data_IF_006202849213
#
_entry.id   IF_006202849213
#
_cell.length_a   1.000
_cell.length_b   1.000
_cell.length_c   1.000
_cell.angle_alpha   90.00
_cell.angle_beta   90.00
_cell.angle_gamma   90.00
#
_symmetry.space_group_name_H-M   'P 1'
#
loop_
_entity.id
_entity.type
_entity.pdbx_description
1 polymer ?
#
# COMPACT_ATOMS: atom_id res chain seq x y z
N UNK A 1 -0.47 1.81 7.16
CA UNK A 1 0.01 0.57 7.49
C UNK A 1 1.20 -0.43 6.36
N UNK A 2 0.79 -1.08 5.36
CA UNK A 2 1.38 -1.96 4.29
C UNK A 2 2.23 -0.58 3.81
N UNK A 3 2.51 0.26 3.48
CA UNK A 3 3.54 1.16 3.73
C UNK A 3 4.49 1.17 4.71
N UNK A 4 3.96 1.44 5.36
CA UNK A 4 4.87 1.95 6.94
C UNK A 4 5.36 0.44 6.67
N UNK A 5 5.05 -0.61 6.93
CA UNK A 5 5.56 -2.28 6.97
C UNK A 5 7.26 -2.31 6.05
N UNK A 6 6.57 -1.25 4.85
CA UNK A 6 7.80 -1.50 3.88
C UNK A 6 8.49 -0.39 4.22
N UNK A 7 8.68 0.38 4.30
CA UNK A 7 9.47 1.44 5.31
C UNK A 7 9.96 0.81 5.65
N UNK A 8 9.43 0.65 6.80
CA UNK A 8 10.48 -0.26 8.22
C UNK A 8 11.01 -1.53 7.99
N UNK A 9 10.85 -2.52 6.67
CA UNK A 9 11.61 -3.60 6.18
C UNK A 9 12.98 -2.66 5.05
N UNK A 10 12.74 -2.07 5.02
CA UNK A 10 13.31 -1.17 3.49
C UNK A 10 14.56 -0.89 5.12
N UNK A 11 14.26 -0.19 5.95
CA UNK A 11 15.15 0.23 7.01
C UNK A 11 15.66 -1.05 7.91
N UNK A 12 14.84 -1.74 7.78
CA UNK A 12 15.34 -3.05 8.68
C UNK A 12 16.49 -3.77 7.97
N UNK A 13 16.58 -3.53 6.87
CA UNK A 13 17.53 -4.24 5.42
C UNK A 13 18.70 -3.44 5.68
N UNK A 14 18.70 -1.87 5.67
CA UNK A 14 19.49 -1.79 5.65
C UNK A 14 20.49 -1.42 6.99
N UNK A 15 19.74 -1.26 7.99
CA UNK A 15 20.81 -1.78 9.09
C UNK A 15 21.16 -2.95 9.79
N UNK A 16 20.47 -4.35 8.77
CA UNK A 16 20.76 -5.68 9.27
C UNK A 16 19.93 -5.70 10.42
N UNK A 17 19.08 -4.95 11.01
CA UNK A 17 17.92 -5.27 11.76
C UNK A 17 17.60 -6.78 12.04
N UNK A 18 17.67 -6.96 13.40
CA UNK A 18 16.63 -8.21 13.38
C UNK A 18 15.40 -8.08 12.80
N UNK A 19 14.22 -9.01 12.63
CA UNK A 19 12.52 -8.80 12.53
C UNK A 19 12.03 -10.08 12.62
N UNK A 20 11.89 -9.86 13.79
CA UNK A 20 10.94 -11.17 14.49
C UNK A 20 9.22 -10.83 14.22
N UNK A 21 8.37 -11.86 14.51
CA UNK A 21 7.31 -12.00 14.50
C UNK A 21 6.74 -12.80 15.47
N UNK A 22 5.46 -12.00 16.55
CA UNK A 22 4.75 -12.51 17.34
C UNK A 22 3.24 -12.44 16.93
N UNK A 23 2.23 -13.41 17.56
CA UNK A 23 0.90 -12.65 17.20
C UNK A 23 0.22 -13.11 18.37
N UNK A 24 -0.85 -12.39 18.59
CA UNK A 24 -1.74 -12.41 19.94
C UNK A 24 -2.99 -13.38 19.87
N UNK A 25 -2.94 -14.18 20.37
CA UNK A 25 -4.39 -15.02 20.34
C UNK A 25 -5.62 -14.39 20.50
N UNK A 26 -6.27 -14.48 19.81
CA UNK A 26 -7.93 -13.71 20.23
C UNK A 26 -7.59 -12.72 20.23
N UNK A 27 -7.17 -11.74 20.13
CA UNK A 27 -6.82 -10.16 19.69
C UNK A 27 -7.78 -9.20 20.63
N UNK A 28 -9.50 -9.75 19.70
CA UNK A 28 -10.43 -9.11 20.18
C UNK A 28 -10.54 -9.24 21.64
N UNK A 29 -10.84 -10.76 21.70
CA UNK A 29 -11.36 -10.97 23.60
C UNK A 29 -10.74 -10.12 24.30
N UNK A 30 -9.54 -9.55 24.41
CA UNK A 30 -8.58 -8.84 25.43
C UNK A 30 -9.30 -7.44 26.01
N UNK A 31 -10.26 -7.25 24.86
CA UNK A 31 -10.73 -5.39 25.51
C UNK A 31 -12.22 -5.55 26.05
N UNK A 32 -12.00 -4.33 26.78
CA UNK A 32 -13.64 -4.52 27.14
C UNK A 32 -14.06 -3.24 26.37
N UNK A 33 -15.45 -3.79 26.19
CA UNK A 33 -16.67 -2.35 24.93
C UNK A 33 -17.25 -1.99 26.16
N UNK A 34 -17.07 -0.47 25.91
CA UNK A 34 -17.51 1.05 26.83
C UNK A 34 -19.27 0.95 26.04
N UNK A 35 -19.78 0.52 24.90
CA UNK A 35 -20.45 0.41 24.57
C UNK A 35 -21.47 -0.78 24.71
N UNK A 36 -22.95 -0.45 25.16
CA UNK A 36 -23.66 -1.66 25.77
C UNK A 36 -24.05 -2.04 24.69
N UNK A 37 -23.64 -3.38 24.56
CA UNK A 37 -24.04 -3.81 23.31
C UNK A 37 -24.86 -5.42 23.67
N UNK A 38 -25.55 -5.67 23.45
CA UNK A 38 -26.23 -6.98 23.73
C UNK A 38 -26.03 -8.25 22.08
N UNK A 39 -25.73 -9.43 22.78
CA UNK A 39 -26.41 -10.03 21.19
C UNK A 39 -27.25 -11.39 21.36
N UNK A 40 -28.14 -11.68 20.69
CA UNK A 40 -28.37 -13.22 20.56
C UNK A 40 -27.39 -14.57 21.23
N UNK A 41 -28.25 -15.12 22.01
CA UNK A 41 -27.60 -16.37 22.17
C UNK A 41 -26.77 -17.11 21.86
N UNK A 42 -25.88 -17.55 21.37
CA UNK A 42 -24.97 -18.22 20.44
C UNK A 42 -25.62 -19.55 20.38
N UNK A 43 -25.69 -19.69 19.28
CA UNK A 43 -25.95 -21.44 18.71
C UNK A 43 -25.11 -22.75 19.68
N UNK A 44 -26.27 -23.41 20.32
CA UNK A 44 -25.76 -24.48 21.57
C UNK A 44 -25.17 -24.09 22.80
N UNK A 45 -25.40 -22.66 23.19
CA UNK A 45 -25.69 -21.94 24.58
C UNK A 45 -26.92 -21.23 25.04
N UNK A 46 -27.78 -21.74 24.13
CA UNK A 46 -29.01 -21.01 24.88
C UNK A 46 -29.42 -21.37 26.14
N UNK A 47 -30.05 -21.32 27.08
CA UNK A 47 -30.82 -21.48 28.50
C UNK A 47 -32.01 -21.68 28.16
N UNK A 48 -32.02 -22.98 28.53
CA UNK A 48 -33.77 -23.41 28.13
C UNK A 48 -34.37 -22.70 29.15
N UNK A 49 -35.87 -22.63 28.84
CA UNK A 49 -36.64 -21.43 29.04
C UNK A 49 -36.25 -20.20 29.09
N UNK A 50 -34.80 -19.76 28.53
CA UNK A 50 -34.76 -18.28 28.78
C UNK A 50 -34.38 -18.04 27.21
N UNK A 51 -35.01 -18.59 26.56
CA UNK A 51 -34.58 -18.55 24.84
C UNK A 51 -34.85 -17.04 24.09
N UNK A 52 -36.08 -16.30 24.61
CA UNK A 52 -35.87 -15.06 24.64
C UNK A 52 -34.94 -13.98 25.17
N UNK A 53 -33.93 -13.98 26.39
CA UNK A 53 -33.24 -13.47 26.53
C UNK A 53 -32.00 -13.03 25.48
N UNK A 54 -31.27 -12.26 25.72
CA UNK A 54 -30.08 -11.54 25.06
C UNK A 54 -28.71 -11.39 25.87
N UNK A 55 -27.45 -11.80 25.14
CA UNK A 55 -26.24 -11.93 26.61
C UNK A 55 -25.77 -10.04 26.14
N UNK A 56 -25.60 -9.46 27.67
CA UNK A 56 -24.84 -8.04 27.43
C UNK A 56 -22.95 -8.45 26.91
N UNK A 57 -22.37 -7.97 26.17
CA UNK A 57 -21.63 -8.16 25.59
C UNK A 57 -20.15 -7.83 26.48
N UNK A 58 -19.91 -8.06 27.36
CA UNK A 58 -18.65 -7.42 28.59
C UNK A 58 -17.09 -7.09 27.55
N UNK A 59 -17.19 -7.80 26.62
CA UNK A 59 -15.67 -8.00 25.58
C UNK A 59 -15.91 -7.70 24.29
N UNK A 60 -15.17 -6.94 23.48
CA UNK A 60 -14.97 -7.18 22.07
C UNK A 60 -15.21 -8.35 21.96
N UNK A 61 -15.60 -8.41 20.57
CA UNK A 61 -16.05 -10.19 19.94
C UNK A 61 -15.59 -9.76 18.28
N UNK A 62 -15.24 -10.70 17.49
CA UNK A 62 -14.88 -10.74 16.02
C UNK A 62 -16.34 -10.69 15.44
N UNK A 63 -16.34 -9.33 14.87
CA UNK A 63 -17.63 -9.00 13.71
C UNK A 63 -18.19 -7.78 14.42
N UNK A 64 -17.84 -6.92 15.59
CA UNK A 64 -18.02 -5.75 15.89
C UNK A 64 -17.34 -5.17 14.93
N UNK A 65 -17.98 -3.80 14.75
CA UNK A 65 -17.56 -3.05 13.94
C UNK A 65 -16.05 -1.86 14.69
N UNK A 66 -16.50 -2.17 16.23
CA UNK A 66 -15.45 -1.12 16.97
C UNK A 66 -14.41 -1.79 16.85
N UNK A 67 -14.16 -3.53 17.28
CA UNK A 67 -12.96 -4.40 17.53
C UNK A 67 -12.11 -3.58 17.57
N UNK A 68 -11.60 -3.68 16.23
CA UNK A 68 -10.20 -3.36 15.97
C UNK A 68 -10.15 -1.76 16.44
N UNK A 69 -10.61 -1.13 16.59
CA UNK A 69 -10.30 -0.01 17.03
C UNK A 69 -10.01 -0.32 19.18
N UNK A 70 -10.96 -0.56 19.42
CA UNK A 70 -10.96 -1.06 20.98
C UNK A 70 -9.73 -1.33 21.02
N UNK A 71 -9.11 -1.95 20.29
CA UNK A 71 -8.24 -3.19 20.61
C UNK A 71 -6.93 -2.62 20.09
N UNK A 72 -6.86 -1.44 19.89
CA UNK A 72 -5.20 -0.88 19.17
C UNK A 72 -5.29 0.20 20.49
N UNK A 73 -6.58 0.77 20.92
CA UNK A 73 -6.23 1.54 22.31
C UNK A 73 -6.30 0.99 23.27
N UNK A 74 -6.91 -0.16 23.81
CA UNK A 74 -6.00 -0.96 25.00
C UNK A 74 -4.65 -1.88 24.47
N UNK A 75 -3.77 -2.18 23.32
CA UNK A 75 -2.91 -1.92 23.01
C UNK A 75 -1.90 -1.21 23.01
N UNK A 76 -1.90 0.32 22.69
CA UNK A 76 -1.60 1.38 23.13
C UNK A 76 -1.22 1.41 24.46
N UNK A 77 -2.14 1.84 24.93
CA UNK A 77 -2.13 1.80 26.69
C UNK A 77 -1.45 1.01 27.46
N UNK A 78 -1.29 -0.45 27.13
CA UNK A 78 -0.70 -1.47 27.64
C UNK A 78 0.80 -1.06 26.98
N UNK A 79 1.70 -0.93 25.92
CA UNK A 79 2.57 -0.58 25.63
C UNK A 79 3.45 0.15 26.05
N UNK A 80 2.82 1.33 25.54
CA UNK A 80 3.03 2.27 26.59
C UNK A 80 3.78 2.46 28.06
N UNK A 81 3.37 1.42 28.86
CA UNK A 81 4.11 1.43 29.80
C UNK A 81 5.09 0.90 29.90
N UNK A 82 5.52 0.38 28.78
CA UNK A 82 6.94 -0.47 28.77
C UNK A 82 7.45 0.51 28.11
N UNK A 83 7.79 2.06 28.17
CA UNK A 83 8.59 2.91 27.47
C UNK A 83 8.62 2.64 25.69
N UNK A 84 7.26 2.15 25.53
CA UNK A 84 7.30 2.25 23.90
C UNK A 84 6.54 3.94 23.18
N UNK A 85 7.24 4.59 22.49
CA UNK A 85 6.54 5.76 22.19
C UNK A 85 5.69 5.63 20.96
N UNK A 86 4.07 5.97 20.79
CA UNK A 86 3.85 5.54 19.64
C UNK A 86 4.41 6.61 18.16
N UNK A 87 4.14 6.09 17.26
CA UNK A 87 4.28 7.31 15.98
C UNK A 87 3.44 7.99 15.68
N UNK A 88 3.31 9.14 15.64
CA UNK A 88 2.12 10.41 15.69
C UNK A 88 1.69 10.24 13.67
N UNK A 89 2.30 9.77 12.99
CA UNK A 89 1.63 9.21 11.31
C UNK A 89 1.26 8.21 11.13
N UNK A 90 1.45 7.13 11.81
CA UNK A 90 1.00 5.58 11.58
C UNK A 90 0.60 5.13 13.27
N UNK A 91 -0.53 5.02 14.04
CA UNK A 91 -0.09 4.97 15.36
C UNK A 91 -0.36 2.89 15.93
N UNK A 92 0.10 2.64 14.46
CA UNK A 92 0.28 1.08 14.73
C UNK A 92 2.09 0.77 14.74
N UNK A 93 2.89 2.06 15.00
CA UNK A 93 4.08 1.82 15.01
C UNK A 93 4.49 2.40 16.26
N UNK A 94 5.47 1.37 17.07
CA UNK A 94 6.15 2.15 18.41
C UNK A 94 7.15 2.12 18.15
N UNK A 95 8.06 3.04 18.36
CA UNK A 95 9.79 3.16 19.08
C UNK A 95 9.86 3.15 20.60
N UNK A 96 11.10 2.19 20.93
CA UNK A 96 11.63 2.02 22.51
C UNK A 96 12.72 2.25 21.94
N UNK A 97 13.66 2.93 22.72
CA UNK A 97 15.54 3.66 22.62
C UNK A 97 15.83 3.39 24.00
N UNK A 98 16.72 2.72 24.33
CA UNK A 98 17.62 2.37 25.49
C UNK A 98 18.81 2.55 24.90
N UNK A 99 20.03 3.67 25.12
CA UNK A 99 21.08 3.88 24.98
C UNK A 99 21.22 4.18 23.48
N UNK A 100 22.37 2.93 22.79
CA UNK A 100 22.59 2.68 21.38
C UNK A 100 21.30 1.65 21.33
N UNK A 101 20.63 1.07 21.92
CA UNK A 101 19.78 -0.36 21.54
C UNK A 101 18.28 0.33 21.20
N UNK A 102 17.56 -0.27 19.86
CA UNK A 102 16.62 0.53 19.49
C UNK A 102 15.82 -1.01 19.15
N UNK A 103 14.30 -0.44 19.52
CA UNK A 103 13.74 -1.63 19.15
C UNK A 103 12.05 -0.93 18.28
N UNK A 104 11.47 -1.38 17.28
CA UNK A 104 10.27 -0.88 17.04
C UNK A 104 9.30 -2.19 16.80
N UNK A 105 8.10 -1.86 16.90
CA UNK A 105 7.03 -2.84 17.34
C UNK A 105 5.53 -2.09 16.22
N UNK A 106 5.56 -3.16 15.17
CA UNK A 106 4.61 -2.96 14.09
C UNK A 106 3.23 -4.06 14.57
N UNK A 107 2.36 -3.22 15.04
CA UNK A 107 1.31 -4.06 15.48
C UNK A 107 0.34 -3.90 13.75
N UNK A 108 -0.51 -4.95 13.71
CA UNK A 108 -1.57 -5.22 12.70
C UNK A 108 -2.41 -6.29 13.11
N UNK A 109 -3.19 -5.67 13.95
CA UNK A 109 -4.99 -6.61 14.43
C UNK A 109 -3.75 -7.12 15.63
N UNK A 110 -3.90 -8.88 15.58
CA UNK A 110 -3.05 -10.09 15.74
C UNK A 110 -1.92 -10.21 15.60
N UNK A 111 -1.45 -9.15 14.61
CA UNK A 111 0.19 -9.64 14.29
C UNK A 111 0.93 -8.38 14.64
N UNK A 112 2.24 -8.94 15.44
CA UNK A 112 3.33 -7.65 15.55
C UNK A 112 4.45 -8.39 14.69
N UNK A 113 5.40 -7.59 14.17
CA UNK A 113 6.61 -7.36 13.73
C UNK A 113 7.78 -6.27 15.13
N UNK A 114 8.18 -7.23 15.38
CA UNK A 114 9.24 -6.91 16.37
C UNK A 114 10.84 -6.41 15.98
N UNK A 115 11.28 -5.29 15.66
CA UNK A 115 11.95 -5.16 14.35
C UNK A 115 13.29 -4.66 15.13
N UNK A 116 14.82 -4.59 15.32
CA UNK A 116 15.71 -3.97 15.94
C UNK A 116 17.19 -4.02 16.16
N UNK A 117 18.29 -3.56 16.49
CA UNK A 117 19.79 -3.71 16.82
C UNK A 117 20.34 -4.93 17.42
N UNK A 118 19.33 -5.26 18.84
CA UNK A 118 19.36 -5.32 20.03
C UNK A 118 18.78 -6.48 20.43
N UNK A 119 19.20 -7.90 20.73
CA UNK A 119 18.36 -9.22 20.19
C UNK A 119 18.11 -9.34 21.81
N UNK A 120 18.67 -8.79 22.65
CA UNK A 120 18.60 -8.31 24.47
C UNK A 120 16.83 -7.51 24.69
N UNK A 121 17.09 -6.41 24.41
CA UNK A 121 16.07 -5.87 24.17
C UNK A 121 14.96 -6.55 23.45
N UNK A 122 15.07 -6.88 22.22
CA UNK A 122 13.85 -7.71 21.70
C UNK A 122 13.44 -8.92 22.48
N UNK A 123 14.14 -9.69 22.98
CA UNK A 123 14.28 -10.84 23.33
C UNK A 123 13.20 -10.43 25.09
N UNK A 124 13.50 -9.49 25.69
CA UNK A 124 12.91 -8.83 27.24
C UNK A 124 11.32 -7.96 27.02
N UNK A 125 11.09 -7.38 25.68
CA UNK A 125 9.87 -7.14 25.05
C UNK A 125 9.47 -8.47 24.56
N UNK A 126 9.48 -9.41 24.05
CA UNK A 126 8.72 -10.89 23.93
C UNK A 126 8.23 -11.26 25.37
N UNK A 127 9.41 -11.03 25.79
CA UNK A 127 9.01 -12.05 27.51
C UNK A 127 7.79 -10.77 28.15
N UNK A 128 7.70 -9.54 28.00
CA UNK A 128 7.26 -8.86 28.84
C UNK A 128 5.91 -8.69 27.92
N UNK A 129 5.75 -8.57 26.63
CA UNK A 129 4.48 -8.70 25.87
C UNK A 129 3.54 -10.07 26.60
N UNK A 130 4.03 -11.00 26.59
CA UNK A 130 3.36 -12.92 26.73
C UNK A 130 2.99 -12.81 28.35
N UNK A 131 3.61 -11.35 29.05
CA UNK A 131 2.88 -11.34 30.37
C UNK A 131 1.69 -10.85 30.65
N UNK A 132 1.45 -9.43 29.25
CA UNK A 132 0.33 -9.04 29.18
C UNK A 132 -0.87 -9.66 28.58
N UNK A 133 -0.21 -10.56 27.15
CA UNK A 133 -1.15 -10.88 26.44
C UNK A 133 -0.87 -12.92 26.24
N UNK A 134 -1.71 -13.15 25.42
CA UNK A 134 -1.69 -14.65 25.22
C UNK A 134 -0.97 -14.91 24.05
N UNK A 135 0.54 -14.74 23.87
CA UNK A 135 0.98 -14.92 22.95
C UNK A 135 1.63 -15.55 22.22
N UNK A 136 1.95 -15.75 21.04
CA UNK A 136 2.30 -16.83 19.85
C UNK A 136 3.80 -16.25 19.61
N UNK A 137 5.07 -16.12 19.90
CA UNK A 137 6.36 -16.59 18.91
C UNK A 137 6.13 -17.27 17.96
N UNK A 138 6.63 -16.56 16.34
CA UNK A 138 6.59 -17.15 15.10
C UNK A 138 7.83 -17.38 15.06
N UNK A 139 9.77 -16.24 15.54
CA UNK A 139 10.47 -16.44 15.52
C UNK A 139 10.66 -15.51 14.57
N UNK A 140 11.69 -15.78 13.62
CA UNK A 140 12.00 -14.66 12.57
C UNK A 140 10.85 -14.66 11.52
N UNK A 141 10.35 -13.30 10.96
CA UNK A 141 9.48 -12.73 10.30
C UNK A 141 9.72 -13.62 9.22
N UNK A 142 8.74 -14.67 8.91
CA UNK A 142 8.60 -15.29 7.08
C UNK A 142 7.34 -15.03 6.26
N UNK A 143 6.54 -14.41 7.19
CA UNK A 143 4.92 -14.16 6.70
C UNK A 143 4.10 -12.69 7.62
N UNK A 144 3.74 -12.26 6.65
CA UNK A 144 2.90 -10.76 6.84
C UNK A 144 1.93 -10.04 6.16
N UNK A 145 0.67 -10.32 6.70
CA UNK A 145 -0.23 -9.80 5.37
C UNK A 145 -0.27 -10.57 4.64
N UNK A 146 -0.67 -11.92 4.37
CA UNK A 146 -0.18 -12.31 2.76
C UNK A 146 0.81 -12.30 2.39
N UNK A 147 2.11 -11.73 2.74
CA UNK A 147 3.27 -11.87 1.89
C UNK A 147 4.47 -12.55 2.69
N UNK A 148 5.34 -13.13 1.96
CA UNK A 148 6.41 -13.98 1.87
C UNK A 148 7.81 -13.48 2.35
N UNK A 149 8.38 -13.22 3.54
CA UNK A 149 9.73 -12.49 3.77
C UNK A 149 10.66 -13.78 3.16
N UNK A 150 11.83 -13.32 2.91
CA UNK A 150 12.99 -13.55 2.76
C UNK A 150 14.06 -12.77 3.00
N UNK A 151 15.00 -13.42 4.18
CA UNK A 151 16.12 -12.62 4.63
C UNK A 151 17.52 -13.36 4.00
N UNK A 152 18.58 -12.94 3.10
CA UNK A 152 19.80 -12.52 2.99
C UNK A 152 20.85 -11.84 4.10
N UNK A 153 21.40 -11.83 5.14
CA UNK A 153 22.04 -11.11 5.80
C UNK A 153 23.44 -11.42 5.70
N UNK A 154 23.61 -12.13 4.80
CA UNK A 154 25.35 -12.29 4.14
C UNK A 154 24.99 -10.92 2.68
N UNK A 155 24.40 -10.75 2.06
CA UNK A 155 23.76 -10.37 1.65
C UNK A 155 23.26 -8.95 1.41
N UNK A 156 22.71 -8.66 3.18
CA UNK A 156 22.20 -7.52 3.60
C UNK A 156 20.37 -7.37 2.62
N UNK A 157 19.54 -8.16 2.48
CA UNK A 157 19.04 -8.35 1.45
C UNK A 157 17.79 -8.86 1.63
N UNK A 158 16.77 -8.36 1.50
CA UNK A 158 15.42 -9.04 1.36
C UNK A 158 13.91 -9.26 0.53
N UNK A 159 13.78 -10.13 0.25
CA UNK A 159 12.77 -10.25 -0.94
C UNK A 159 11.37 -10.32 -0.09
N UNK A 160 10.34 -9.82 -0.95
CA UNK A 160 8.77 -10.17 -0.64
C UNK A 160 8.03 -10.75 -2.31
N UNK A 161 7.19 -12.14 -1.77
CA UNK A 161 6.58 -12.37 -2.42
C UNK A 161 4.77 -12.87 -2.01
N UNK A 162 4.21 -12.69 -2.52
CA UNK A 162 2.54 -13.05 -2.82
C UNK A 162 2.34 -14.11 -3.85
N UNK A 163 3.44 -15.34 -3.86
CA UNK A 163 3.25 -16.39 -4.87
C UNK A 163 1.81 -16.65 -4.50
N UNK A 164 1.43 -17.46 -2.75
CA UNK A 164 0.44 -18.08 -2.43
C UNK A 164 -0.68 -17.47 -2.09
N UNK A 165 -0.72 -16.39 -2.26
CA UNK A 165 -2.48 -15.07 -2.67
C UNK A 165 -2.23 -15.17 -4.08
N UNK A 166 -1.38 -15.22 -5.13
CA UNK A 166 -1.62 -14.53 -6.24
C UNK A 166 -2.50 -16.20 -6.72
N UNK A 167 -1.76 -17.34 -6.33
CA UNK A 167 -2.33 -19.06 -6.53
C UNK A 167 -4.22 -19.04 -5.96
N UNK A 168 -3.93 -18.52 -4.89
CA UNK A 168 -5.41 -18.53 -4.30
C UNK A 168 -6.46 -17.88 -5.05
N UNK A 169 -6.12 -16.54 -5.66
CA UNK A 169 -7.01 -15.73 -6.38
C UNK A 169 -7.35 -16.36 -7.71
N UNK A 170 -6.24 -16.84 -8.20
CA UNK A 170 -6.01 -17.48 -9.65
C UNK A 170 -7.84 -19.08 -9.49
N UNK A 171 -7.30 -19.12 -8.10
CA UNK A 171 -8.02 -20.91 -8.32
C UNK A 171 -9.24 -20.13 -7.78
N UNK A 172 -9.47 -19.35 -7.52
CA UNK A 172 -10.98 -19.03 -7.19
C UNK A 172 -11.93 -18.40 -8.31
N UNK A 173 -11.06 -17.66 -9.30
CA UNK A 173 -11.66 -17.37 -10.60
C UNK A 173 -11.41 -18.16 -11.60
N UNK A 174 -10.98 -19.37 -11.29
CA UNK A 174 -10.67 -20.29 -12.52
C UNK A 174 -9.62 -19.79 -13.47
N UNK A 175 -8.69 -19.55 -13.08
CA UNK A 175 -7.23 -18.70 -14.14
C UNK A 175 -6.15 -19.83 -13.82
N UNK A 176 -6.20 -20.39 -12.91
CA UNK A 176 -4.88 -21.57 -12.83
C UNK A 176 -4.48 -22.22 -14.07
N UNK A 177 -5.20 -22.20 -15.01
CA UNK A 177 -5.13 -23.07 -15.77
C UNK A 177 -4.81 -21.99 -17.66
N UNK A 178 -5.43 -20.41 -17.08
CA UNK A 178 -5.44 -19.52 -18.31
C UNK A 178 -4.42 -19.04 -18.67
N UNK A 179 -4.15 -18.64 -20.15
CA UNK A 179 -3.05 -18.28 -20.84
C UNK A 179 -2.08 -17.30 -19.99
N UNK A 180 -0.97 -17.00 -20.54
CA UNK A 180 -0.13 -16.40 -19.59
C UNK A 180 0.26 -14.86 -20.50
N UNK A 181 -0.17 -13.89 -20.22
CA UNK A 181 -0.06 -12.42 -20.56
C UNK A 181 1.46 -11.56 -20.18
N UNK A 182 1.97 -11.21 -21.48
CA UNK A 182 3.03 -10.37 -20.95
C UNK A 182 2.90 -8.80 -20.28
N UNK A 183 1.72 -8.40 -20.55
CA UNK A 183 1.14 -6.89 -20.13
C UNK A 183 -0.04 -7.23 -19.21
N UNK A 184 -0.24 -6.37 -18.16
CA UNK A 184 -1.82 -6.32 -17.00
C UNK A 184 -2.38 -5.32 -18.34
N UNK A 185 -2.08 -4.26 -19.37
CA UNK A 185 -3.19 -4.09 -19.97
C UNK A 185 -2.40 -3.53 -21.24
N UNK A 186 -2.99 -4.08 -22.31
CA UNK A 186 -2.06 -3.96 -23.87
C UNK A 186 -2.62 -1.84 -23.91
N UNK A 187 -1.79 -1.67 -24.89
CA UNK A 187 -1.94 -0.11 -26.07
C UNK A 187 -2.79 -0.55 -26.52
N UNK A 188 -3.91 0.80 -26.96
CA UNK A 188 -5.16 0.26 -27.61
C UNK A 188 -6.31 -0.07 -26.91
N UNK A 189 -6.57 -1.18 -25.82
CA UNK A 189 -7.56 -1.34 -24.79
C UNK A 189 -8.51 -0.20 -24.55
N UNK A 190 -9.12 0.54 -25.28
CA UNK A 190 -10.52 1.41 -24.49
C UNK A 190 -11.86 0.59 -24.34
N UNK A 191 -11.72 1.13 -23.04
CA UNK A 191 -12.89 0.55 -22.47
C UNK A 191 -13.72 2.04 -22.03
N UNK A 192 -14.89 1.72 -21.78
CA UNK A 192 -16.11 3.26 -21.55
C UNK A 192 -17.32 2.71 -21.18
N UNK A 193 -17.63 3.76 -20.16
CA UNK A 193 -19.32 2.90 -19.16
C UNK A 193 -20.40 2.99 -20.21
N UNK A 194 -19.98 3.49 -21.21
CA UNK A 194 -21.05 3.54 -22.69
C UNK A 194 -20.83 1.55 -23.59
N UNK A 195 -20.14 0.60 -22.56
CA UNK A 195 -20.00 -1.13 -22.76
C UNK A 195 -20.88 -1.36 -21.99
N UNK A 196 -21.99 -1.43 -20.90
CA UNK A 196 -22.73 -2.20 -20.32
C UNK A 196 -23.38 -3.05 -21.18
N UNK A 197 -23.77 -4.01 -20.82
CA UNK A 197 -24.75 -5.54 -21.37
C UNK A 197 -25.88 -4.78 -21.96
N UNK A 198 -26.25 -5.59 -23.33
CA UNK A 198 -27.04 -4.60 -24.34
C UNK A 198 -28.22 -5.25 -24.40
N UNK A 199 -28.29 -6.52 -24.30
CA UNK A 199 -29.11 -7.69 -24.08
C UNK A 199 -29.27 -8.84 -23.02
N UNK A 200 -30.88 -8.99 -22.75
CA UNK A 200 -30.96 -9.69 -21.63
C UNK A 200 -30.47 -10.88 -21.60
N UNK A 201 -29.48 -11.42 -22.70
CA UNK A 201 -28.91 -12.21 -22.55
C UNK A 201 -27.23 -12.26 -21.96
N UNK A 202 -26.98 -10.60 -22.70
CA UNK A 202 -25.58 -10.47 -21.63
C UNK A 202 -25.94 -9.93 -20.41
N UNK A 203 -26.77 -9.31 -19.85
CA UNK A 203 -27.44 -8.79 -18.91
C UNK A 203 -27.20 -10.21 -17.63
N UNK A 204 -28.00 -11.38 -17.66
CA UNK A 204 -28.28 -12.77 -17.29
C UNK A 204 -26.45 -13.13 -17.15
N UNK A 205 -25.97 -13.13 -18.08
CA UNK A 205 -24.56 -13.68 -17.65
C UNK A 205 -23.93 -12.38 -16.83
N UNK A 206 -24.15 -11.24 -16.89
CA UNK A 206 -22.81 -10.50 -16.46
C UNK A 206 -23.61 -10.44 -14.89
N UNK A 207 -24.62 -11.21 -14.54
CA UNK A 207 -25.20 -10.78 -13.30
C UNK A 207 -24.50 -12.28 -12.33
N UNK A 208 -24.49 -12.91 -13.18
CA UNK A 208 -23.03 -14.25 -12.68
C UNK A 208 -22.00 -13.96 -12.41
N UNK A 209 -21.12 -13.10 -13.48
CA UNK A 209 -19.70 -12.70 -12.92
C UNK A 209 -19.38 -11.67 -11.94
N UNK A 210 -18.37 -12.58 -10.98
CA UNK A 210 -17.92 -11.59 -9.30
C UNK A 210 -17.13 -10.62 -9.87
N UNK A 211 -17.48 -9.44 -10.44
CA UNK A 211 -16.56 -8.15 -10.97
C UNK A 211 -15.94 -7.58 -9.61
N UNK A 212 -16.66 -7.12 -8.99
CA UNK A 212 -16.48 -6.51 -8.17
C UNK A 212 -15.78 -7.31 -6.71
N UNK A 213 -15.44 -8.51 -6.69
CA UNK A 213 -15.21 -9.34 -5.96
C UNK A 213 -13.54 -10.06 -6.23
N UNK A 214 -13.44 -9.59 -7.54
CA UNK A 214 -12.06 -10.10 -8.26
C UNK A 214 -11.05 -8.57 -8.45
N UNK A 215 -11.45 -7.86 -8.57
CA UNK A 215 -11.24 -6.30 -8.53
C UNK A 215 -10.39 -6.02 -7.07
N UNK A 216 -11.44 -6.12 -6.11
CA UNK A 216 -11.17 -6.53 -4.95
C UNK A 216 -9.80 -7.20 -4.42
N UNK A 217 -9.94 -8.29 -5.10
CA UNK A 217 -8.57 -9.23 -4.72
C UNK A 217 -7.43 -9.03 -5.54
N UNK A 218 -7.52 -8.46 -6.67
CA UNK A 218 -6.62 -7.65 -7.90
C UNK A 218 -5.89 -6.56 -6.21
N UNK A 219 -7.16 -5.64 -6.01
CA UNK A 219 -6.63 -4.45 -5.66
C UNK A 219 -5.71 -4.91 -4.12
N UNK A 220 -6.11 -6.08 -3.25
CA UNK A 220 -5.23 -6.37 -2.51
C UNK A 220 -3.85 -6.74 -2.41
N UNK A 221 -3.41 -7.86 -3.86
CA UNK A 221 -2.12 -8.01 -4.30
C UNK A 221 -1.73 -6.60 -4.48
N UNK A 222 -2.08 -5.61 -5.05
CA UNK A 222 -1.57 -4.17 -5.67
C UNK A 222 -1.10 -3.45 -4.27
N UNK A 223 -1.63 -3.58 -3.37
CA UNK A 223 -1.44 -2.45 -2.56
C UNK A 223 -0.44 -3.56 -1.43
N UNK A 224 -0.27 -4.70 -1.62
CA UNK A 224 1.04 -4.94 -0.90
C UNK A 224 2.32 -5.22 -1.56
N UNK A 225 1.94 -5.77 -2.52
CA UNK A 225 3.80 -5.43 -3.52
C UNK A 225 3.42 -5.65 -5.01
N UNK A 226 2.57 -5.97 -5.50
CA UNK A 226 2.13 -6.20 -6.97
C UNK A 226 1.72 -5.09 -7.55
N UNK A 227 2.23 -3.60 -7.10
CA UNK A 227 2.23 -1.90 -8.36
C UNK A 227 2.37 -2.60 -9.35
N UNK A 228 2.74 -3.66 -10.26
CA UNK A 228 2.57 -4.07 -11.84
C UNK A 228 1.50 -4.25 -12.29
N UNK A 229 0.11 -3.87 -11.54
CA UNK A 229 -1.14 -4.11 -11.74
C UNK A 229 -1.91 -2.62 -11.75
N UNK A 230 -1.31 -1.39 -11.03
CA UNK A 230 -2.05 -0.78 -10.50
C UNK A 230 -2.38 0.62 -11.67
N UNK A 231 -2.07 0.54 -12.30
CA UNK A 231 -2.47 1.03 -13.87
C UNK A 231 -3.55 0.37 -14.67
N UNK A 232 -3.65 -1.01 -15.00
CA UNK A 232 -4.89 -1.86 -14.98
C UNK A 232 -5.69 -1.52 -13.69
N UNK A 233 -5.67 -2.25 -12.60
CA UNK A 233 -6.64 -1.71 -11.50
C UNK A 233 -7.41 -0.92 -11.79
N UNK A 234 -6.60 0.31 -11.87
CA UNK A 234 -7.03 1.75 -11.57
C UNK A 234 -8.30 2.22 -12.39
N UNK A 235 -7.69 1.91 -14.16
CA UNK A 235 -8.76 1.35 -14.79
C UNK A 235 -10.24 0.37 -14.03
N UNK A 236 -9.63 -0.70 -14.50
CA UNK A 236 -10.95 -1.41 -13.60
C UNK A 236 -12.00 -1.00 -12.52
N UNK A 237 -11.32 -0.11 -12.15
CA UNK A 237 -11.97 0.28 -10.74
C UNK A 237 -13.25 1.36 -11.35
N UNK A 238 -13.27 1.93 -12.42
CA UNK A 238 -13.89 2.89 -12.83
C UNK A 238 -15.54 2.30 -13.37
N UNK A 239 -15.69 1.06 -13.52
CA UNK A 239 -16.48 0.17 -13.80
C UNK A 239 -17.03 -0.83 -13.35
N UNK A 240 -16.94 -0.56 -11.88
CA UNK A 240 -17.68 -1.50 -11.31
C UNK A 240 -19.02 -1.57 -11.15
N UNK A 241 -19.84 -0.45 -11.08
CA UNK A 241 -21.15 -0.16 -11.22
C UNK A 241 -22.07 -0.64 -12.29
N UNK A 242 -20.80 -0.95 -13.85
CA UNK A 242 -21.49 -0.98 -14.81
C UNK A 242 -20.46 -1.87 -16.08
N UNK A 243 -20.05 -3.11 -15.22
CA UNK A 243 -19.22 -4.12 -16.28
C UNK A 243 -19.85 -4.58 -17.19
N UNK A 244 -19.71 -4.37 -18.03
CA UNK A 244 -20.08 -5.31 -19.46
C UNK A 244 -18.71 -6.53 -19.62
N UNK A 245 -18.83 -7.56 -20.78
CA UNK A 245 -17.46 -7.57 -21.47
C UNK A 245 -16.31 -7.53 -21.68
N UNK A 246 -16.60 -6.50 -22.39
CA UNK A 246 -15.01 -5.81 -22.86
C UNK A 246 -14.30 -5.99 -21.30
N UNK A 247 -15.35 -5.20 -20.03
CA UNK A 247 -14.16 -4.96 -19.02
C UNK A 247 -13.78 -6.33 -18.11
N UNK A 248 -14.69 -7.58 -17.93
CA UNK A 248 -14.49 -8.91 -17.88
C UNK A 248 -13.22 -8.66 -18.24
N UNK A 249 -13.11 -8.98 -19.94
CA UNK A 249 -11.81 -9.34 -20.36
C UNK A 249 -10.71 -9.04 -19.94
N UNK A 250 -10.91 -7.69 -19.71
CA UNK A 250 -9.69 -7.13 -19.13
C UNK A 250 -9.62 -7.56 -18.08
N UNK A 251 -10.28 -7.58 -17.15
CA UNK A 251 -9.69 -7.90 -16.11
C UNK A 251 -8.99 -9.49 -16.10
N UNK A 252 -9.59 -10.77 -16.68
CA UNK A 252 -9.12 -11.39 -16.89
C UNK A 252 -7.60 -11.38 -17.10
N UNK A 253 -7.38 -10.41 -18.23
CA UNK A 253 -6.32 -10.39 -18.56
C UNK A 253 -5.25 -9.76 -17.70
N UNK A 254 -6.02 -9.59 -16.12
CA UNK A 254 -4.76 -8.76 -15.27
C UNK A 254 -4.43 -10.34 -14.79
N UNK A 255 -5.88 -11.04 -14.42
CA UNK A 255 -5.38 -12.35 -13.78
C UNK A 255 -4.38 -13.25 -14.69
N UNK A 256 -4.10 -13.31 -15.73
CA UNK A 256 -3.48 -13.94 -16.90
C UNK A 256 -1.65 -13.40 -16.80
N UNK A 257 -1.90 -12.40 -16.47
CA UNK A 257 -0.62 -11.50 -16.61
C UNK A 257 -0.39 -11.91 -14.82
N UNK A 258 -0.92 -11.68 -13.62
CA UNK A 258 -0.59 -12.39 -12.38
C UNK A 258 -0.23 -14.04 -12.81
N UNK A 259 -0.93 -14.80 -13.29
CA UNK A 259 -0.24 -16.07 -13.22
C UNK A 259 1.10 -15.99 -14.19
N UNK A 260 1.35 -15.31 -15.08
CA UNK A 260 2.68 -15.31 -15.15
C UNK A 260 3.54 -14.74 -14.84
N UNK A 261 3.45 -14.33 -13.60
CA UNK A 261 4.31 -12.86 -12.78
C UNK A 261 4.26 -13.74 -11.29
N UNK A 262 3.53 -14.74 -11.05
CA UNK A 262 2.79 -15.17 -9.69
C UNK A 262 3.99 -15.40 -8.36
N UNK A 263 5.78 -15.77 -9.05
CA UNK A 263 7.23 -16.48 -8.81
C UNK A 263 7.93 -14.44 -8.61
N UNK A 264 7.21 -13.68 -8.98
CA UNK A 264 8.30 -12.55 -9.07
C UNK A 264 8.55 -12.02 -7.21
N UNK A 265 9.27 -11.05 -6.79
CA UNK A 265 9.46 -10.48 -6.14
C UNK A 265 9.67 -9.23 -5.74
N UNK A 266 9.43 -8.49 -4.60
CA UNK A 266 10.22 -7.08 -4.44
C UNK A 266 11.31 -7.51 -3.23
N UNK A 267 11.85 -7.36 -4.26
CA UNK A 267 13.58 -7.19 -3.76
C UNK A 267 13.66 -6.13 -3.33
N UNK A 268 14.56 -5.56 -1.68
CA UNK A 268 15.12 -4.56 -1.20
C UNK A 268 16.77 -4.87 -0.89
N UNK A 269 17.45 -4.22 -1.38
CA UNK A 269 18.68 -4.51 -1.19
C UNK A 269 19.93 -3.12 -1.46
N UNK A 270 20.19 -2.66 -0.38
CA UNK A 270 21.51 -1.73 -0.65
C UNK A 270 21.07 -0.30 -1.23
N UNK A 271 22.18 1.05 -0.84
CA UNK A 271 21.88 2.29 -1.44
C UNK A 271 22.21 2.82 -0.33
N UNK A 272 22.04 4.27 -0.63
CA UNK A 272 21.99 5.75 0.22
C UNK A 272 20.72 5.56 0.46
N UNK A 273 20.55 5.98 2.31
CA UNK A 273 19.10 5.62 2.59
C UNK A 273 18.20 7.09 2.28
N UNK A 274 18.08 7.05 1.31
CA UNK A 274 17.33 8.45 0.84
C UNK A 274 15.83 8.01 0.55
N UNK A 275 15.16 8.99 0.90
CA UNK A 275 13.50 9.07 0.24
C UNK A 275 13.59 9.76 -1.25
N UNK A 276 13.03 9.35 -2.26
CA UNK A 276 13.12 10.06 -3.33
C UNK A 276 11.79 9.15 -3.79
N UNK A 277 11.24 10.39 -4.07
CA UNK A 277 9.48 10.21 -5.38
C UNK A 277 9.38 10.29 -6.79
N UNK A 278 8.65 9.93 -7.72
CA UNK A 278 8.77 10.38 -9.05
C UNK A 278 7.32 10.31 -9.48
N UNK A 279 6.76 11.19 -9.90
CA UNK A 279 5.36 11.25 -10.90
C UNK A 279 5.23 11.55 -12.52
N UNK A 280 4.47 11.02 -12.74
CA UNK A 280 3.96 10.94 -14.15
C UNK A 280 2.42 11.49 -14.22
N UNK A 281 2.29 11.64 -15.31
CA UNK A 281 0.85 12.43 -15.60
C UNK A 281 0.42 11.77 -17.24
N UNK A 282 -1.08 11.25 -17.17
CA UNK A 282 -1.47 10.98 -18.31
C UNK A 282 -2.58 12.07 -18.27
N UNK A 283 -2.15 13.26 -19.65
CA UNK A 283 -3.14 14.25 -19.36
C UNK A 283 -4.52 13.53 -19.91
N UNK A 284 -5.80 14.01 -20.22
CA UNK A 284 -7.01 13.88 -20.65
C UNK A 284 -7.35 12.28 -20.99
N UNK A 285 -6.67 11.10 -20.03
CA UNK A 285 -6.48 10.12 -20.64
C UNK A 285 -7.84 8.95 -20.61
N UNK A 286 -8.71 9.67 -19.86
CA UNK A 286 -10.23 9.04 -19.77
C UNK A 286 -11.42 8.84 -21.10
N UNK A 287 -11.29 7.81 -21.92
CA UNK A 287 -12.40 7.94 -22.94
C UNK A 287 -13.45 8.48 -22.67
N UNK A 288 -14.11 8.25 -21.47
CA UNK A 288 -15.53 8.73 -20.81
C UNK A 288 -15.92 10.34 -20.15
N UNK A 289 -14.65 10.81 -19.67
CA UNK A 289 -15.08 12.19 -19.06
C UNK A 289 -14.00 13.26 -18.94
N UNK A 290 -12.65 12.55 -20.03
CA UNK A 290 -11.55 13.35 -19.94
C UNK A 290 -10.38 13.40 -19.02
N UNK A 291 -11.01 13.31 -17.80
CA UNK A 291 -9.99 13.53 -16.66
C UNK A 291 -8.71 12.80 -16.45
N UNK A 292 -7.24 12.95 -16.43
CA UNK A 292 -5.93 13.07 -16.42
C UNK A 292 -5.69 11.55 -15.55
N UNK A 293 -5.23 10.59 -15.75
CA UNK A 293 -4.60 9.62 -14.70
C UNK A 293 -3.12 10.24 -14.05
N UNK A 294 -3.09 10.10 -13.13
CA UNK A 294 -1.47 10.36 -11.85
C UNK A 294 -0.97 8.86 -11.72
N UNK A 295 0.20 9.00 -11.53
CA UNK A 295 0.77 8.09 -11.16
C UNK A 295 1.88 8.64 -10.42
N UNK A 296 2.38 7.76 -9.40
CA UNK A 296 3.97 8.14 -8.15
C UNK A 296 3.96 6.86 -8.14
N UNK A 297 5.82 7.08 -7.55
CA UNK A 297 6.04 5.92 -6.41
C UNK A 297 7.46 6.25 -5.93
N UNK A 298 7.54 5.82 -5.01
CA UNK A 298 8.61 6.16 -3.86
C UNK A 298 9.82 5.23 -3.30
N UNK A 299 10.98 5.88 -3.46
CA UNK A 299 11.89 4.46 -3.27
C UNK A 299 12.66 5.25 -1.85
N UNK A 300 13.01 4.43 -1.29
CA UNK A 300 13.95 4.54 0.49
C UNK A 300 15.11 3.67 -0.17
N UNK A 301 16.27 4.11 0.02
CA UNK A 301 17.34 3.44 -0.24
C UNK A 301 17.16 2.67 -1.59
N UNK A 302 16.55 3.30 -2.48
CA UNK A 302 16.77 2.99 -3.96
C UNK A 302 16.03 1.74 -4.07
N UNK A 303 14.74 0.97 -2.81
CA UNK A 303 13.79 0.31 -2.93
C UNK A 303 12.67 0.87 -2.91
N UNK A 304 11.53 0.03 -3.58
CA UNK A 304 10.43 0.60 -3.96
C UNK A 304 9.57 0.36 -2.66
N UNK A 305 9.04 1.58 -1.95
CA UNK A 305 8.47 1.61 -0.31
C UNK A 305 7.18 2.15 -0.64
N UNK A 306 6.17 2.67 -1.73
CA UNK A 306 4.98 3.39 -1.88
C UNK A 306 4.76 3.45 -3.41
N UNK A 307 3.53 3.71 -3.74
CA UNK A 307 2.48 3.86 -5.03
C UNK A 307 1.60 4.33 -4.99
N UNK A 308 1.12 5.07 -6.42
CA UNK A 308 -0.57 5.01 -6.28
C UNK A 308 -0.46 5.49 -7.94
N UNK A 309 -1.49 5.01 -8.60
CA UNK A 309 -1.82 5.05 -9.84
C UNK A 309 -3.80 5.43 -9.61
N UNK A 310 -3.83 6.84 -10.04
CA UNK A 310 -5.13 7.17 -9.81
C UNK A 310 -5.71 8.34 -10.83
N UNK A 311 -7.60 7.81 -10.95
CA UNK A 311 -7.64 8.77 -11.49
C UNK A 311 -7.50 10.06 -11.29
N UNK A 312 -7.39 11.29 -11.19
CA UNK A 312 -8.05 12.92 -10.98
C UNK A 312 -8.93 12.99 -10.31
N UNK A 313 -9.45 13.89 -9.55
CA UNK A 313 -10.97 14.08 -8.87
C UNK A 313 -11.51 15.13 -10.24
N UNK A 314 -10.23 16.02 -11.15
CA UNK A 314 -11.19 16.87 -11.44
C UNK A 314 -10.59 17.23 -13.19
N UNK A 315 -11.64 17.23 -14.01
CA UNK A 315 -10.74 17.51 -15.41
C UNK A 315 -9.98 19.08 -15.03
N UNK A 316 -8.73 18.88 -16.00
CA UNK A 316 -7.96 19.94 -16.47
C UNK A 316 -7.88 20.53 -17.78
N UNK A 317 -7.29 22.05 -17.82
CA UNK A 317 -7.84 22.34 -19.62
C UNK A 317 -6.20 22.28 -19.98
N UNK A 318 -5.05 22.03 -19.03
CA UNK A 318 -3.88 21.71 -19.32
C UNK A 318 -2.89 20.41 -18.88
N UNK A 319 -2.02 20.09 -20.00
CA UNK A 319 -0.76 19.06 -19.84
C UNK A 319 -0.50 19.36 -17.99
N UNK A 320 -0.20 21.00 -18.16
CA UNK A 320 0.46 21.66 -17.15
C UNK A 320 -0.34 21.32 -15.83
N UNK A 321 -1.40 21.80 -15.85
CA UNK A 321 -1.92 21.24 -14.40
C UNK A 321 -2.65 19.83 -13.93
N UNK A 322 -2.60 19.54 -14.92
CA UNK A 322 -2.58 17.96 -14.95
C UNK A 322 -1.32 17.83 -13.61
N UNK A 323 -0.28 17.73 -14.51
CA UNK A 323 0.98 17.45 -13.41
C UNK A 323 1.25 18.25 -12.48
N UNK A 324 0.68 19.35 -11.91
CA UNK A 324 0.54 19.94 -11.05
C UNK A 324 -0.08 19.28 -10.08
N UNK A 325 -1.09 19.17 -10.87
CA UNK A 325 -2.17 18.04 -9.23
C UNK A 325 -1.30 17.26 -9.12
N UNK A 326 -0.51 16.34 -9.93
CA UNK A 326 -0.21 15.21 -9.47
C UNK A 326 1.01 14.74 -8.70
N UNK A 327 1.48 16.42 -8.88
CA UNK A 327 2.95 16.83 -8.06
C UNK A 327 2.20 17.19 -6.41
N UNK A 328 1.01 17.89 -5.87
CA UNK A 328 0.65 18.38 -5.40
C UNK A 328 -0.31 16.92 -4.47
N UNK A 329 -0.52 15.87 -5.19
CA UNK A 329 -1.13 14.79 -4.22
C UNK A 329 0.61 14.03 -3.84
N UNK A 330 1.11 14.24 -4.58
CA UNK A 330 2.33 13.36 -4.44
C UNK A 330 3.40 13.89 -3.20
N UNK A 331 3.29 15.02 -2.94
CA UNK A 331 4.17 16.04 -1.91
C UNK A 331 3.28 15.67 -0.72
N UNK A 332 1.94 15.77 -0.88
CA UNK A 332 1.64 15.49 0.59
C UNK A 332 1.65 13.93 1.01
N UNK A 333 2.39 13.24 0.07
CA UNK A 333 2.62 11.69 0.31
C UNK A 333 3.91 11.49 0.80
N UNK A 334 4.69 12.72 0.26
CA UNK A 334 6.29 12.90 0.54
C UNK A 334 6.56 13.50 2.57
N UNK A 335 5.36 14.40 2.08
CA UNK A 335 5.17 14.90 3.36
C UNK A 335 5.13 14.16 4.76
N UNK A 336 4.12 13.14 4.44
CA UNK A 336 3.84 12.23 5.47
C UNK A 336 4.80 11.27 5.58
N UNK A 337 5.65 10.76 4.24
CA UNK A 337 6.08 9.82 4.90
C UNK A 337 7.86 10.62 4.98
N UNK A 338 8.16 11.62 4.91
CA UNK A 338 8.94 12.79 5.66
C UNK A 338 9.08 12.52 7.31
N UNK A 339 7.67 12.82 7.87
CA UNK A 339 7.67 12.98 9.19
C UNK A 339 7.32 11.55 10.04
N UNK A 340 6.51 10.67 9.21
CA UNK A 340 6.60 9.47 9.52
C UNK A 340 7.81 8.72 9.88
N UNK A 341 9.15 9.22 8.70
CA UNK A 341 10.45 8.68 9.03
C UNK A 341 11.48 9.21 10.13
N UNK A 342 11.26 10.49 10.29
CA UNK A 342 11.64 11.54 10.90
C UNK A 342 11.18 10.72 12.47
N UNK A 343 10.10 10.52 13.18
CA UNK A 343 9.98 10.13 14.16
C UNK A 343 10.74 8.51 14.26
N UNK A 344 10.91 8.12 13.40
CA UNK A 344 11.85 6.73 13.42
C UNK A 344 13.29 6.77 14.39
N UNK A 345 14.27 8.28 13.52
CA UNK A 345 14.61 8.78 14.12
C UNK A 345 15.98 7.80 13.67
N UNK A 346 16.22 7.24 13.01
CA UNK A 346 16.99 6.29 12.07
C UNK A 346 17.26 6.64 10.51
N UNK A 347 17.10 7.52 10.04
CA UNK A 347 17.05 7.94 8.74
C UNK A 347 17.76 9.35 8.76
N UNK A 348 18.93 10.08 8.83
CA UNK A 348 19.83 11.14 8.65
C UNK A 348 19.12 11.83 7.54
N UNK A 349 18.94 11.73 6.60
CA UNK A 349 18.83 11.89 4.96
C UNK A 349 17.57 12.90 5.25
N UNK A 350 16.97 12.41 6.13
CA UNK A 350 15.40 12.63 5.93
C UNK A 350 14.86 14.08 6.53
N UNK A 351 16.23 14.83 7.39
CA UNK A 351 16.25 16.25 7.89
C UNK A 351 16.12 16.83 6.26
N UNK A 352 16.56 16.54 4.86
CA UNK A 352 16.49 17.20 4.01
C UNK A 352 15.27 17.39 3.18
N UNK A 353 15.26 18.43 2.59
CA UNK A 353 13.93 18.00 1.14
C UNK A 353 13.56 16.83 0.82
N UNK A 354 12.49 16.55 0.49
CA UNK A 354 12.56 14.70 -0.29
C UNK A 354 12.44 15.20 -1.67
N UNK A 355 13.35 15.06 -2.50
CA UNK A 355 13.41 14.94 -3.83
C UNK A 355 12.11 14.28 -4.33
N UNK A 356 11.55 14.57 -5.18
CA UNK A 356 10.48 14.60 -6.28
C UNK A 356 10.63 14.93 -7.74
N UNK A 357 10.80 13.59 -8.60
CA UNK A 357 10.80 13.60 -10.10
C UNK A 357 9.85 14.22 -10.52
N UNK A 358 10.02 14.82 -11.29
CA UNK A 358 8.86 14.79 -12.57
C UNK A 358 9.25 15.23 -13.87
N UNK A 359 9.07 15.09 -15.28
CA UNK A 359 9.10 15.46 -16.25
C UNK A 359 9.21 16.30 -17.51
N UNK A 360 7.61 16.98 -16.70
CA UNK A 360 7.23 18.46 -16.81
C UNK A 360 8.21 20.05 -16.39
N UNK A 361 8.76 20.26 -17.19
CA UNK A 361 9.72 21.68 -16.50
C UNK A 361 8.40 22.63 -16.53
N UNK A 362 7.54 22.81 -16.99
CA UNK A 362 6.07 23.89 -16.74
C UNK A 362 5.73 23.52 -15.69
N UNK A 363 5.58 22.53 -15.37
CA UNK A 363 5.03 22.49 -13.37
C UNK A 363 6.29 22.26 -12.62
N UNK A 364 7.67 22.40 -12.72
CA UNK A 364 8.63 22.66 -12.28
C UNK A 364 8.59 23.93 -12.13
N UNK A 365 9.15 24.48 -13.09
CA UNK A 365 9.16 26.09 -13.51
C UNK A 365 7.84 26.78 -12.25
N UNK A 366 7.00 26.02 -12.26
CA UNK A 366 5.74 26.87 -12.28
C UNK A 366 5.81 26.64 -10.00
N UNK A 367 6.20 25.98 -9.67
CA UNK A 367 6.60 25.83 -8.30
C UNK A 367 8.06 26.72 -7.56
N UNK A 368 8.98 26.93 -8.75
CA UNK A 368 9.85 27.56 -8.58
C UNK A 368 9.41 29.15 -8.87
N UNK A 369 8.53 29.84 -9.71
CA UNK A 369 8.31 30.99 -10.12
C UNK A 369 6.89 30.81 -10.54
N UNK A 370 5.83 31.61 -9.76
CA UNK A 370 4.71 31.72 -9.54
C UNK A 370 4.43 32.70 -10.49
N UNK A 371 4.00 32.25 -11.37
CA UNK A 371 3.04 32.98 -12.28
C UNK A 371 1.74 33.76 -12.23
N UNK A 372 1.42 34.88 -11.79
CA UNK A 372 0.12 35.31 -11.41
C UNK A 372 -1.02 34.64 -13.14
N UNK A 373 -1.80 33.46 -12.56
CA UNK A 373 -2.84 33.32 -13.94
C UNK A 373 -4.00 33.31 -12.67
N UNK A 374 -5.01 33.58 -13.82
CA UNK A 374 -6.29 33.76 -13.32
C UNK A 374 -7.22 32.64 -13.54
N UNK A 375 -6.69 31.81 -12.40
CA UNK A 375 -7.25 30.26 -12.51
C UNK A 375 -8.24 29.96 -11.80
N UNK A 376 -8.71 28.35 -11.20
CA UNK A 376 -10.01 28.06 -10.95
C UNK A 376 -9.50 27.66 -9.37
N UNK A 377 -10.53 28.53 -8.06
CA UNK A 377 -10.30 28.21 -6.56
C UNK A 377 -9.02 27.19 -6.51
N UNK A 378 -10.01 26.11 -6.74
CA UNK A 378 -9.84 24.24 -6.73
C UNK A 378 -8.32 24.30 -6.64
N UNK A 379 -7.48 24.58 -8.04
CA UNK A 379 -6.57 24.50 -8.77
C UNK A 379 -5.55 25.70 -7.88
N UNK A 380 -6.12 26.61 -7.34
CA UNK A 380 -4.52 27.58 -6.44
C UNK A 380 -4.76 27.06 -4.96
N UNK A 381 -5.82 26.46 -4.78
CA UNK A 381 -5.19 25.67 -3.62
C UNK A 381 -4.50 24.95 -3.22
N UNK A 382 -3.96 23.66 -4.17
CA UNK A 382 -3.18 23.17 -4.71
C UNK A 382 -1.61 23.52 -5.36
N UNK A 383 -1.92 24.72 -5.24
CA UNK A 383 -0.79 25.74 -5.88
C UNK A 383 -0.20 26.36 -4.55
N UNK A 384 -0.81 26.99 -3.75
CA UNK A 384 -0.53 27.41 -2.60
C UNK A 384 0.10 26.03 -1.50
N UNK A 385 -0.56 24.96 -0.93
CA UNK A 385 -0.07 23.85 -0.64
C UNK A 385 1.24 23.02 -1.04
N UNK A 386 1.49 23.07 -2.58
CA UNK A 386 2.25 22.70 -2.43
C UNK A 386 3.61 23.44 -2.24
N UNK A 387 3.44 24.87 -2.71
CA UNK A 387 3.99 25.85 -2.74
C UNK A 387 5.02 26.06 -1.22
N UNK A 388 3.60 26.02 -0.39
CA UNK A 388 3.81 25.94 0.68
C UNK A 388 5.08 24.82 1.47
N UNK A 389 5.18 23.41 1.15
CA UNK A 389 5.68 22.30 1.02
C UNK A 389 7.01 23.04 0.82
N UNK A 390 7.07 23.60 0.03
CA UNK A 390 8.32 23.34 -1.03
C UNK A 390 9.55 24.80 -0.45
N UNK A 391 8.72 25.88 0.46
CA UNK A 391 9.17 26.90 0.82
C UNK A 391 9.54 26.60 2.91
N UNK A 392 8.59 25.39 3.13
CA UNK A 392 9.25 24.99 4.20
C UNK A 392 10.49 24.08 4.16
N UNK A 393 10.89 23.46 3.32
CA UNK A 393 11.73 22.63 2.87
C UNK A 393 11.40 21.27 3.09
N UNK A 394 10.31 21.03 3.25
CA UNK A 394 9.80 19.27 3.24
C UNK A 394 9.99 18.34 2.05
N UNK A 395 9.60 19.50 0.65
CA UNK A 395 10.12 18.92 -0.68
C UNK A 395 10.88 19.80 -1.48
N UNK A 396 11.46 18.42 -2.07
CA UNK A 396 12.14 19.77 -3.93
C UNK A 396 11.47 18.73 -5.13
N UNK A 397 11.03 19.99 -5.83
CA UNK A 397 11.08 19.52 -7.65
C UNK A 397 12.41 19.65 -8.04
N UNK A 398 12.50 18.34 -8.63
CA UNK A 398 13.60 17.80 -10.16
C UNK A 398 13.19 17.46 -11.12
N UNK A 399 13.70 17.72 -11.95
CA UNK A 399 14.08 17.28 -13.08
C UNK A 399 13.94 15.85 -13.51
N UNK A 400 13.43 14.65 -14.16
CA UNK A 400 13.69 13.88 -14.72
C UNK A 400 13.44 13.62 -16.04
N UNK A 401 14.02 12.83 -16.96
CA UNK A 401 13.89 12.27 -18.56
C UNK A 401 12.80 11.77 -18.27
N UNK A 402 11.37 11.85 -19.41
CA UNK A 402 10.76 10.77 -19.37
C UNK A 402 10.73 8.76 -19.88
N UNK A 403 12.11 8.94 -20.10
CA UNK A 403 12.38 7.71 -20.47
C UNK A 403 12.74 6.92 -19.42
N UNK A 404 13.57 7.74 -18.28
CA UNK A 404 13.86 7.35 -17.29
C UNK A 404 13.16 7.53 -15.82
N UNK A 405 11.91 7.87 -16.05
CA UNK A 405 10.53 8.09 -15.00
C UNK A 405 10.12 6.92 -14.86
N UNK A 406 9.90 6.06 -13.92
CA UNK A 406 9.45 4.85 -13.32
C UNK A 406 8.03 5.33 -12.95
N UNK A 407 7.43 6.56 -12.96
CA UNK A 407 6.17 6.48 -12.89
C UNK A 407 5.57 6.54 -14.05
N UNK A 408 5.50 6.44 -15.52
CA UNK A 408 5.19 6.15 -16.84
C UNK A 408 4.31 4.89 -17.00
N UNK A 409 4.38 4.03 -16.21
CA UNK A 409 3.97 2.61 -16.17
C UNK A 409 2.81 2.60 -15.23
N UNK A 410 2.36 3.78 -14.59
CA UNK A 410 1.84 3.84 -13.37
C UNK A 410 0.05 4.74 -14.37
N UNK A 411 0.49 5.61 -15.48
CA UNK A 411 -0.66 6.19 -16.01
C UNK A 411 -1.08 5.91 -17.14
N UNK A 412 -0.28 4.73 -17.78
CA UNK A 412 -0.29 4.71 -19.24
C UNK A 412 -0.03 3.47 -19.79
N UNK A 413 -0.64 2.77 -20.91
CA UNK A 413 0.04 1.17 -20.77
C UNK A 413 1.29 1.79 -21.90
N UNK A 414 2.89 1.13 -21.56
CA UNK A 414 3.95 1.44 -21.90
C UNK A 414 4.31 0.06 -22.92
N UNK A 415 5.64 -0.29 -23.80
CA UNK A 415 5.71 -1.04 -24.91
C UNK A 415 6.36 -2.31 -23.52
N UNK A 416 5.99 -3.26 -24.23
CA UNK A 416 6.60 -4.18 -23.10
C UNK A 416 8.32 -4.00 -22.59
N UNK A 417 8.97 -3.81 -23.39
CA UNK A 417 10.17 -3.98 -23.19
C UNK A 417 10.38 -2.75 -22.17
N UNK A 418 9.89 -1.47 -22.56
CA UNK A 418 9.84 -0.63 -21.44
C UNK A 418 9.41 -0.88 -20.21
N UNK A 419 7.88 -1.56 -20.24
CA UNK A 419 7.86 -1.77 -18.79
C UNK A 419 8.45 -3.19 -18.25
N UNK A 420 8.95 -3.77 -18.98
CA UNK A 420 10.34 -4.81 -18.17
C UNK A 420 11.05 -3.92 -17.06
N UNK A 421 11.52 -2.87 -18.29
CA UNK A 421 12.70 -2.46 -17.66
C UNK A 421 12.76 -1.17 -16.27
N UNK A 422 11.55 -0.77 -16.66
CA UNK A 422 11.02 -0.03 -14.97
C UNK A 422 10.82 -0.58 -14.24
N UNK A 423 10.10 -1.87 -14.11
CA UNK A 423 9.89 -2.93 -13.02
C UNK A 423 10.90 -3.28 -12.27
N UNK A 424 12.09 -3.36 -13.26
CA UNK A 424 13.68 -3.96 -13.18
C UNK A 424 13.85 -3.03 -11.71
N UNK A 425 14.06 -1.25 -12.56
CA UNK A 425 14.33 -0.29 -11.64
C UNK A 425 13.21 -0.05 -10.50
N UNK A 426 12.38 -0.64 -10.39
CA UNK A 426 11.21 -0.93 -9.15
C UNK A 426 11.46 -1.55 -8.26
N UNK A 427 12.91 -2.73 -8.85
CA UNK A 427 12.87 -3.77 -7.57
C UNK A 427 11.94 -4.82 -7.61
N UNK A 428 11.61 -5.24 -8.80
CA UNK A 428 10.73 -6.26 -8.99
C UNK A 428 11.43 -6.68 -9.97
N UNK A 429 11.99 -8.44 -9.33
CA UNK A 429 12.87 -9.54 -9.99
C UNK A 429 12.28 -10.91 -9.88
N UNK A 430 12.43 -11.67 -11.20
CA UNK A 430 12.13 -13.14 -10.99
C UNK A 430 12.61 -13.65 -9.83
N UNK A 431 12.19 -14.98 -9.19
CA UNK A 431 12.70 -15.57 -7.99
C UNK A 431 14.19 -16.41 -8.10
N UNK A 432 14.71 -16.70 -9.88
CA UNK A 432 16.01 -17.09 -10.75
C UNK A 432 16.95 -15.78 -10.49
N UNK A 433 16.56 -14.60 -9.95
CA UNK A 433 17.76 -13.23 -10.00
C UNK A 433 17.86 -12.85 -8.63
N UNK A 434 17.45 -13.48 -7.63
CA UNK A 434 17.67 -12.80 -6.82
C UNK A 434 17.69 -14.43 -5.56
N UNK A 435 17.11 -15.28 -6.01
CA UNK A 435 17.54 -16.70 -4.63
C UNK A 435 18.09 -17.57 -5.93
#
# INVERSE_FOLDING_TARGET
>A
MAKSIRIMLAIATWYDYEIWQMNVKTAFLNDFIEEEIYMDQPEGFTVVGEEQKVCHLQRSIYGLKQASGSWNIHFDEVIGGYDFVKNDFDPCVYKKVSGSSIAFLVLYVDDILLIGNDVKMLGDTKAWLSTQFSMKNLGEASYILGIKIFTDRSKRMLGMTQNSYVEKILKRFKMEHSKREFLPMRHRVKLSKKQPPKTNEDLKRMLDVPYASVVGSIQYAAQCIRLNVAYALSVMNRYQACAGEAHWTAVKTILKYLRRTKDMFLVYGGGELILEGYSDTSFQSDDDDVISQLGFVFKLNGDLVAWKSSKQDTTVDSTMEAEYIAASEEAKEAVWMKNYIQELDVVPSIAEPVVIFCDNNGAIAQVKEPRSHHRSKYILRRYHLLKEMVERGDVRMDRVNSAENIADPLTKPVSQIAYAQHLGKMGLRQKSDWL
#
